data_IF_914126054732
#
_entry.id   IF_914126054732
#
_cell.length_a   1.000
_cell.length_b   1.000
_cell.length_c   1.000
_cell.angle_alpha   90.00
_cell.angle_beta   90.00
_cell.angle_gamma   90.00
#
_symmetry.space_group_name_H-M   'P 1'
#
loop_
_entity.id
_entity.type
_entity.pdbx_description
1 polymer ?
#
# COMPACT_ATOMS: atom_id res chain seq x y z
N UNK A 1 76.90 24.05 -47.80
CA UNK A 1 77.30 25.05 -46.75
C UNK A 1 76.17 25.17 -45.61
N UNK A 2 76.54 24.94 -44.73
CA UNK A 2 75.95 24.91 -43.07
C UNK A 2 74.37 24.19 -43.39
N UNK A 3 73.68 23.76 -41.80
CA UNK A 3 74.43 23.63 -40.41
C UNK A 3 73.65 22.40 -40.18
N UNK A 4 74.60 21.68 -38.87
CA UNK A 4 74.01 20.98 -38.11
C UNK A 4 73.98 21.89 -37.01
N UNK A 5 73.71 21.66 -35.92
CA UNK A 5 74.19 22.25 -34.22
C UNK A 5 72.41 22.83 -33.64
N UNK A 6 71.96 22.27 -32.84
CA UNK A 6 71.56 22.41 -31.84
C UNK A 6 70.26 21.10 -31.36
N UNK A 7 71.21 20.23 -30.68
CA UNK A 7 70.60 19.03 -29.61
C UNK A 7 70.97 20.25 -27.91
N UNK A 8 69.63 20.47 -27.93
CA UNK A 8 69.74 21.37 -26.42
C UNK A 8 68.59 20.37 -25.56
N UNK A 9 68.45 19.66 -24.67
CA UNK A 9 67.27 19.84 -23.18
C UNK A 9 66.26 19.30 -23.55
N UNK A 10 65.82 18.07 -23.11
CA UNK A 10 65.98 17.90 -21.53
C UNK A 10 65.33 16.76 -21.17
N UNK A 11 66.32 15.87 -20.53
CA UNK A 11 65.57 14.62 -19.88
C UNK A 11 65.01 14.88 -18.49
N UNK A 12 64.01 14.15 -18.31
CA UNK A 12 63.12 13.88 -17.22
C UNK A 12 61.96 14.03 -17.30
N UNK A 13 61.07 12.81 -17.36
CA UNK A 13 60.00 12.07 -17.06
C UNK A 13 60.13 12.53 -15.21
N UNK A 14 59.02 12.96 -14.40
CA UNK A 14 59.19 13.00 -13.22
C UNK A 14 58.31 11.48 -12.78
N UNK A 15 59.28 10.81 -12.14
CA UNK A 15 58.96 9.25 -11.33
C UNK A 15 57.58 9.44 -10.71
N UNK A 16 57.04 8.39 -10.92
CA UNK A 16 55.87 8.42 -10.28
C UNK A 16 56.08 7.54 -9.04
N UNK A 17 55.93 8.44 -8.29
CA UNK A 17 56.23 7.70 -6.53
C UNK A 17 55.20 6.97 -6.57
N UNK A 18 55.54 5.57 -5.70
CA UNK A 18 55.06 4.73 -5.57
C UNK A 18 54.09 5.28 -4.16
N UNK A 19 52.77 5.48 -4.54
CA UNK A 19 51.88 5.67 -3.05
C UNK A 19 52.03 4.90 -2.39
N UNK A 20 52.46 4.90 -1.35
CA UNK A 20 52.64 3.84 -0.14
C UNK A 20 51.49 3.03 0.29
N UNK A 21 51.00 2.15 0.03
CA UNK A 21 49.95 1.32 0.53
C UNK A 21 49.99 1.12 2.14
N UNK A 22 49.38 1.90 2.97
CA UNK A 22 48.80 1.64 4.36
C UNK A 22 48.09 2.78 4.75
N UNK A 23 47.31 2.85 3.63
CA UNK A 23 45.96 3.46 4.33
C UNK A 23 45.17 2.46 5.66
N UNK A 24 45.87 2.45 7.26
CA UNK A 24 44.97 1.66 8.01
C UNK A 24 43.43 2.10 8.70
N UNK A 25 42.64 1.10 7.89
CA UNK A 25 41.11 1.47 7.80
C UNK A 25 41.10 1.52 9.16
N UNK A 26 40.79 2.80 9.77
CA UNK A 26 40.44 2.91 11.36
C UNK A 26 38.80 2.52 11.19
N UNK A 27 38.56 1.25 11.93
CA UNK A 27 36.88 0.72 11.81
C UNK A 27 36.21 1.85 12.77
N UNK A 28 36.08 3.10 12.67
CA UNK A 28 35.32 4.01 13.25
C UNK A 28 33.53 3.04 14.02
N UNK A 29 33.67 3.51 14.80
CA UNK A 29 32.50 3.34 15.83
C UNK A 29 31.27 3.54 15.21
N UNK A 30 30.41 2.60 14.86
CA UNK A 30 28.88 3.41 14.22
C UNK A 30 28.30 4.41 15.33
N UNK A 31 27.62 5.26 15.24
CA UNK A 31 27.21 6.23 16.12
C UNK A 31 25.89 5.35 16.93
N UNK A 32 25.67 5.50 18.27
CA UNK A 32 24.68 4.92 18.27
C UNK A 32 23.31 5.16 18.21
N UNK A 33 23.28 6.31 17.45
CA UNK A 33 21.68 6.68 16.88
C UNK A 33 21.23 5.99 15.67
N UNK A 34 22.28 5.82 14.91
CA UNK A 34 22.41 4.84 13.46
C UNK A 34 22.26 3.27 14.21
N UNK A 35 22.85 2.61 15.22
CA UNK A 35 22.40 1.66 15.60
C UNK A 35 21.39 1.38 15.97
N UNK A 36 20.36 2.39 16.38
CA UNK A 36 19.07 2.38 16.94
C UNK A 36 18.05 2.46 15.95
N UNK A 37 18.48 3.60 14.85
CA UNK A 37 17.74 3.27 13.48
C UNK A 37 17.89 2.18 12.67
N UNK A 38 18.95 1.51 12.88
CA UNK A 38 19.01 -0.07 12.44
C UNK A 38 17.78 -0.97 13.06
N UNK A 39 17.29 -0.80 14.25
CA UNK A 39 16.97 -1.79 14.97
C UNK A 39 15.29 -1.78 15.01
N UNK A 40 14.86 -0.01 14.44
CA UNK A 40 13.42 -0.27 14.20
C UNK A 40 12.88 -1.15 12.87
N UNK A 41 13.91 -1.41 12.10
CA UNK A 41 13.66 -2.35 10.96
C UNK A 41 12.98 -3.94 11.71
N UNK A 42 13.93 -4.19 12.97
CA UNK A 42 12.86 -5.68 12.96
C UNK A 42 11.74 -5.44 14.14
N UNK A 43 11.34 -4.31 14.27
CA UNK A 43 10.46 -4.32 14.77
C UNK A 43 9.19 -4.08 13.37
N UNK A 44 9.50 -4.12 12.26
CA UNK A 44 8.93 -3.75 10.95
C UNK A 44 8.51 -4.87 10.49
N UNK A 45 9.40 -6.14 10.99
CA UNK A 45 9.21 -7.72 10.53
C UNK A 45 8.35 -8.63 10.95
N UNK A 46 7.69 -8.60 12.26
CA UNK A 46 6.72 -9.52 13.02
C UNK A 46 5.52 -8.01 12.37
N UNK A 47 5.23 -6.98 12.24
CA UNK A 47 4.01 -6.16 11.93
C UNK A 47 3.76 -6.61 10.56
N UNK A 48 4.66 -7.37 9.39
CA UNK A 48 4.54 -7.19 8.37
C UNK A 48 3.93 -8.61 8.14
N UNK A 49 4.45 -9.71 9.01
CA UNK A 49 4.30 -11.15 9.50
C UNK A 49 2.54 -10.56 9.29
N UNK A 50 2.70 -10.05 10.71
CA UNK A 50 1.09 -9.96 10.96
C UNK A 50 0.02 -9.60 10.19
N UNK A 51 0.30 -8.84 9.15
CA UNK A 51 -0.55 -8.54 8.23
C UNK A 51 -0.52 -9.47 7.07
N UNK A 52 0.44 -10.05 6.86
CA UNK A 52 0.07 -11.49 5.65
C UNK A 52 -0.71 -12.49 6.48
N UNK A 53 -0.43 -12.76 7.91
CA UNK A 53 -1.54 -13.83 8.15
C UNK A 53 -2.70 -13.24 8.35
N UNK A 54 -3.16 -12.06 9.03
CA UNK A 54 -4.59 -11.63 8.85
C UNK A 54 -4.50 -11.51 7.49
N UNK A 55 -4.21 -11.49 6.26
CA UNK A 55 -4.66 -11.69 4.54
C UNK A 55 -4.99 -12.92 4.72
N UNK A 56 -4.17 -13.91 5.22
CA UNK A 56 -4.80 -15.20 5.09
C UNK A 56 -5.92 -15.97 5.69
N UNK A 57 -6.25 -15.09 6.67
CA UNK A 57 -7.15 -14.89 7.53
C UNK A 57 -8.52 -14.30 7.01
N UNK A 58 -8.28 -13.33 6.13
CA UNK A 58 -9.52 -13.24 5.41
C UNK A 58 -10.08 -13.83 3.95
N UNK A 59 -8.69 -14.28 3.46
CA UNK A 59 -8.84 -15.30 2.51
C UNK A 59 -9.80 -16.47 2.88
N UNK A 60 -9.48 -16.91 3.97
CA UNK A 60 -10.17 -18.35 4.59
C UNK A 60 -11.17 -17.92 4.74
N UNK A 61 -11.83 -17.15 5.53
CA UNK A 61 -12.74 -16.06 5.96
C UNK A 61 -13.78 -15.69 4.31
N UNK A 62 -13.34 -15.55 3.27
CA UNK A 62 -13.46 -15.18 1.89
C UNK A 62 -14.69 -16.79 1.10
N UNK A 63 -13.75 -17.65 1.70
CA UNK A 63 -13.87 -18.90 1.26
C UNK A 63 -15.18 -19.57 2.14
N UNK A 64 -15.09 -19.80 3.29
CA UNK A 64 -15.86 -19.85 4.08
C UNK A 64 -17.74 -19.17 3.66
N UNK A 65 -17.49 -17.80 3.42
CA UNK A 65 -19.02 -17.42 3.06
C UNK A 65 -19.27 -17.80 1.97
N UNK A 66 -18.08 -18.14 1.15
CA UNK A 66 -18.68 -18.47 -0.23
C UNK A 66 -19.43 -19.42 -0.57
N UNK A 67 -18.83 -20.32 0.55
CA UNK A 67 -19.53 -22.18 0.50
C UNK A 67 -20.61 -22.06 1.01
N UNK A 68 -20.55 -21.29 2.42
CA UNK A 68 -21.88 -21.10 2.90
C UNK A 68 -23.40 -20.53 1.98
N UNK A 69 -23.16 -19.38 1.11
CA UNK A 69 -23.94 -18.58 0.24
C UNK A 69 -23.93 -19.88 -0.90
N UNK A 70 -22.80 -20.34 -1.46
CA UNK A 70 -23.11 -22.10 -2.53
C UNK A 70 -24.23 -22.82 -2.13
N UNK A 71 -23.78 -22.76 -0.39
CA UNK A 71 -25.03 -23.75 0.33
C UNK A 71 -26.11 -24.03 0.40
N UNK A 72 -26.40 -23.01 0.97
CA UNK A 72 -28.04 -21.66 0.85
C UNK A 72 -28.84 -22.15 -0.22
N UNK A 73 -27.89 -21.09 -0.95
CA UNK A 73 -28.27 -21.69 -2.78
C UNK A 73 -28.85 -22.89 -3.55
N UNK A 74 -28.00 -23.92 -2.93
CA UNK A 74 -28.38 -25.15 -3.11
C UNK A 74 -29.42 -26.27 -2.46
N UNK A 75 -29.94 -25.42 -0.83
CA UNK A 75 -30.97 -26.02 -0.55
C UNK A 75 -30.15 -26.76 0.96
N UNK A 76 -28.99 -26.26 1.29
CA UNK A 76 -28.47 -26.80 2.40
C UNK A 76 -29.00 -25.81 3.67
N UNK A 77 -29.82 -26.30 5.00
CA UNK A 77 -30.39 -25.97 6.05
C UNK A 77 -29.32 -24.98 7.25
N UNK A 78 -28.38 -25.75 7.14
CA UNK A 78 -26.97 -25.32 8.14
C UNK A 78 -26.25 -24.09 7.61
N UNK A 79 -26.47 -24.53 6.26
CA UNK A 79 -25.52 -23.16 5.77
C UNK A 79 -26.56 -21.44 5.57
N UNK A 80 -27.70 -22.30 5.43
CA UNK A 80 -28.94 -21.15 5.25
C UNK A 80 -29.32 -20.36 6.57
N UNK A 81 -29.32 -21.33 7.77
CA UNK A 81 -29.26 -20.48 9.22
C UNK A 81 -27.92 -19.49 9.62
N UNK A 82 -26.97 -19.80 8.75
CA UNK A 82 -25.07 -19.21 8.91
C UNK A 82 -25.54 -17.83 8.31
N UNK A 83 -26.22 -18.08 6.87
CA UNK A 83 -26.48 -16.53 6.32
C UNK A 83 -27.27 -15.75 7.18
N UNK A 84 -28.26 -16.25 7.40
CA UNK A 84 -29.46 -15.58 7.98
C UNK A 84 -29.23 -14.82 9.03
N UNK A 85 -28.25 -15.64 10.26
CA UNK A 85 -27.51 -14.89 11.62
C UNK A 85 -26.40 -14.26 11.11
N UNK A 86 -25.64 -13.96 9.97
CA UNK A 86 -24.78 -13.04 9.59
C UNK A 86 -25.40 -11.75 8.75
N UNK A 87 -26.48 -11.60 8.58
CA UNK A 87 -27.30 -10.66 8.13
C UNK A 87 -28.42 -10.04 9.15
N UNK A 88 -28.69 -11.16 9.72
CA UNK A 88 -29.90 -10.90 11.41
C UNK A 88 -29.35 -9.87 12.13
N UNK A 89 -29.98 -8.28 11.70
CA UNK A 89 -29.95 -7.14 12.75
C UNK A 89 -30.51 -7.47 14.53
N UNK A 90 -29.72 -7.08 15.60
CA UNK A 90 -30.28 -7.15 16.78
C UNK A 90 -31.58 -6.39 16.74
N UNK A 91 -32.78 -6.86 16.71
CA UNK A 91 -34.00 -6.46 17.30
C UNK A 91 -34.99 -6.12 15.34
N UNK A 92 -34.18 -6.49 14.46
CA UNK A 92 -34.91 -6.98 13.35
C UNK A 92 -35.84 -8.58 13.35
N UNK A 93 -36.75 -8.36 12.20
CA UNK A 93 -37.57 -9.96 12.19
C UNK A 93 -36.71 -10.58 11.58
N UNK A 94 -36.09 -11.72 11.67
CA UNK A 94 -35.24 -12.44 11.48
C UNK A 94 -36.31 -13.29 9.75
N UNK A 95 -35.63 -13.35 8.35
CA UNK A 95 -36.13 -13.85 7.60
C UNK A 95 -35.88 -15.05 7.68
N UNK A 96 -37.14 -16.03 7.32
CA UNK A 96 -37.23 -17.59 6.92
C UNK A 96 -36.94 -18.20 6.26
N UNK A 97 -36.42 -17.70 4.68
CA UNK A 97 -35.82 -17.71 3.87
C UNK A 97 -34.82 -16.62 2.91
N UNK A 98 -33.98 -17.56 2.31
CA UNK A 98 -33.54 -16.41 0.67
C UNK A 98 -34.52 -16.25 0.40
N UNK A 99 -34.65 -14.57 0.69
CA UNK A 99 -35.10 -13.31 -0.11
C UNK A 99 -33.96 -12.63 -1.18
N UNK A 100 -34.66 -11.83 -1.84
CA UNK A 100 -33.55 -11.30 -2.95
C UNK A 100 -32.61 -10.03 -2.16
N UNK A 101 -33.33 -9.76 -1.01
CA UNK A 101 -32.60 -8.98 -0.16
C UNK A 101 -31.42 -9.63 0.57
N UNK A 102 -31.78 -11.04 1.18
CA UNK A 102 -30.64 -11.38 2.05
C UNK A 102 -29.72 -12.06 1.09
N UNK A 103 -30.10 -12.12 -0.34
CA UNK A 103 -28.82 -12.56 -1.49
C UNK A 103 -28.00 -11.68 -1.43
N UNK A 104 -28.53 -10.09 -2.06
CA UNK A 104 -28.21 -8.84 -1.59
C UNK A 104 -27.25 -8.57 -1.04
N UNK A 105 -27.66 -8.88 0.53
CA UNK A 105 -27.16 -8.49 1.89
C UNK A 105 -24.97 -9.24 2.37
N UNK A 106 -25.45 -10.53 1.58
CA UNK A 106 -24.58 -11.69 1.87
C UNK A 106 -23.47 -10.83 0.91
N UNK A 107 -24.02 -11.03 -0.52
CA UNK A 107 -23.36 -10.69 -1.49
C UNK A 107 -22.45 -9.22 -1.39
N UNK A 108 -22.88 -8.19 -1.28
CA UNK A 108 -22.36 -6.87 -0.78
C UNK A 108 -21.35 -7.27 0.49
N UNK A 109 -21.74 -8.10 1.63
CA UNK A 109 -20.58 -8.34 2.80
C UNK A 109 -19.59 -9.44 2.02
N UNK A 110 -19.61 -10.13 0.63
CA UNK A 110 -18.20 -11.15 0.19
C UNK A 110 -17.62 -9.94 -0.49
N UNK A 111 -18.16 -8.65 -1.12
CA UNK A 111 -17.49 -7.56 -2.08
C UNK A 111 -16.65 -7.14 -0.66
N UNK A 112 -17.34 -6.77 0.12
CA UNK A 112 -16.73 -5.70 1.22
C UNK A 112 -15.08 -6.46 1.72
N UNK A 113 -15.62 -7.76 2.03
CA UNK A 113 -13.83 -8.78 2.42
C UNK A 113 -12.88 -8.54 1.23
N UNK A 114 -13.40 -8.74 0.46
CA UNK A 114 -12.53 -8.26 -1.02
C UNK A 114 -12.07 -7.29 -1.18
N UNK A 115 -12.47 -6.04 -0.69
CA UNK A 115 -12.08 -4.60 -0.88
C UNK A 115 -11.28 -4.55 0.11
N UNK A 116 -11.77 -4.61 1.29
CA UNK A 116 -10.79 -4.96 2.58
C UNK A 116 -8.99 -5.69 2.16
N UNK A 117 -9.33 -7.06 1.80
CA UNK A 117 -8.36 -7.59 1.06
C UNK A 117 -7.45 -6.76 0.21
N UNK A 118 -7.86 -6.45 -0.86
CA UNK A 118 -7.28 -5.54 -1.47
C UNK A 118 -6.05 -4.33 -1.52
N UNK A 119 -7.58 -3.54 -0.07
CA UNK A 119 -6.42 -2.52 0.45
C UNK A 119 -5.81 -2.89 1.63
N UNK A 120 -5.54 -4.55 1.87
CA UNK A 120 -4.77 -4.29 2.91
C UNK A 120 -3.09 -4.75 2.00
N UNK A 121 -3.21 -5.46 0.61
CA UNK A 121 -2.32 -5.91 -0.49
C UNK A 121 -1.22 -4.37 -0.20
N UNK A 122 -2.37 -3.46 -0.99
CA UNK A 122 -1.73 -2.40 -0.97
C UNK A 122 -0.79 -1.93 0.05
N UNK A 123 -1.21 -1.91 1.15
CA UNK A 123 -0.84 -0.65 2.57
C UNK A 123 0.65 -1.71 3.01
N UNK A 124 0.31 -3.66 2.73
CA UNK A 124 1.40 -4.00 3.36
C UNK A 124 3.40 -4.00 1.62
N UNK A 125 2.65 -3.74 0.46
CA UNK A 125 3.53 -3.36 -0.58
C UNK A 125 3.94 -1.74 -0.39
N UNK A 126 2.94 -0.67 -0.37
CA UNK A 126 3.65 0.25 0.06
C UNK A 126 4.25 0.69 1.48
N UNK A 127 4.05 0.28 2.47
CA UNK A 127 4.69 0.03 3.64
C UNK A 127 6.38 -0.61 3.33
N UNK A 128 6.45 -1.49 2.58
CA UNK A 128 7.48 -2.05 2.41
C UNK A 128 8.33 -1.42 1.18
N UNK A 129 7.78 -1.19 0.44
CA UNK A 129 8.41 -0.21 -0.53
C UNK A 129 9.34 1.42 0.14
N UNK A 130 8.40 1.82 0.95
CA UNK A 130 8.49 3.10 2.01
C UNK A 130 9.75 3.02 2.89
N UNK A 131 9.74 1.39 3.68
CA UNK A 131 10.69 1.81 5.02
C UNK A 131 11.32 0.76 4.80
N UNK A 132 11.11 -0.57 4.04
CA UNK A 132 12.27 -1.60 3.77
C UNK A 132 13.05 -1.43 2.76
N UNK A 133 12.21 -1.27 1.62
CA UNK A 133 12.96 -1.09 0.51
C UNK A 133 13.83 0.63 0.17
N UNK A 134 13.76 1.19 0.92
CA UNK A 134 14.25 2.24 0.19
C UNK A 134 15.80 2.75 1.07
N UNK A 135 15.83 1.64 2.20
CA UNK A 135 16.90 2.09 3.34
C UNK A 135 18.07 0.82 3.09
N UNK A 136 17.72 0.17 1.61
CA UNK A 136 19.39 -0.60 1.43
C UNK A 136 19.91 -0.27 0.05
N UNK A 137 19.99 0.50 -0.56
CA UNK A 137 20.74 0.99 -1.94
C UNK A 137 21.30 2.01 -2.41
N UNK A 138 22.90 2.35 -1.34
CA UNK A 138 23.83 3.65 -1.22
C UNK A 138 24.89 3.20 -1.52
N UNK A 139 25.26 1.80 -1.99
CA UNK A 139 26.54 1.15 -2.71
C UNK A 139 26.74 0.16 -3.62
N UNK A 140 26.20 0.38 -5.12
CA UNK A 140 26.24 -0.30 -6.09
C UNK A 140 26.12 0.55 -7.43
N UNK A 141 27.07 0.82 -8.32
CA UNK A 141 26.87 1.31 -9.50
C UNK A 141 25.70 0.74 -10.43
N UNK A 142 25.47 0.04 -10.34
CA UNK A 142 25.04 -0.64 -11.03
C UNK A 142 23.06 -0.77 -10.25
N UNK A 143 21.73 0.28 -10.17
CA UNK A 143 21.16 0.10 -9.58
C UNK A 143 20.23 0.10 -11.34
N UNK A 144 18.68 -0.87 -11.19
CA UNK A 144 18.41 -0.71 -12.45
C UNK A 144 17.04 -0.27 -12.25
N UNK A 145 16.67 0.79 -13.28
CA UNK A 145 15.73 1.47 -13.05
C UNK A 145 14.51 1.77 -12.74
N UNK A 146 14.07 0.21 -12.56
CA UNK A 146 12.65 -0.04 -12.50
C UNK A 146 11.82 0.15 -11.11
N UNK A 147 12.90 0.22 -9.95
CA UNK A 147 12.34 0.56 -8.19
C UNK A 147 13.02 1.93 -7.81
N UNK A 148 12.93 3.02 -8.99
CA UNK A 148 12.93 4.05 -8.28
C UNK A 148 11.55 5.19 -9.50
N UNK A 149 10.65 4.25 -9.67
CA UNK A 149 9.27 4.59 -10.22
C UNK A 149 8.12 3.96 -9.89
N UNK A 150 8.06 3.60 -8.42
CA UNK A 150 6.78 3.56 -8.02
C UNK A 150 6.56 5.25 -7.93
N UNK A 151 5.86 5.88 -8.64
CA UNK A 151 5.33 7.07 -8.80
C UNK A 151 4.45 7.04 -7.37
N UNK A 152 4.82 8.26 -6.17
CA UNK A 152 4.32 7.91 -4.87
C UNK A 152 2.78 8.48 -5.26
N UNK A 153 3.04 9.39 -6.16
CA UNK A 153 1.14 9.66 -6.31
C UNK A 153 0.20 8.56 -6.92
N UNK A 154 0.51 7.85 -7.35
CA UNK A 154 -0.31 6.81 -7.80
C UNK A 154 -0.28 5.64 -7.02
N UNK A 155 0.56 5.74 -5.56
CA UNK A 155 0.22 4.93 -4.80
C UNK A 155 -0.67 5.78 -3.53
N UNK A 156 -0.72 6.71 -3.78
CA UNK A 156 -1.96 7.55 -2.90
C UNK A 156 -3.16 7.50 -3.58
N UNK A 157 -3.05 8.04 -4.93
CA UNK A 157 -4.73 7.53 -5.77
C UNK A 157 -5.40 6.73 -5.68
N UNK A 158 -4.45 5.40 -5.64
CA UNK A 158 -4.86 3.96 -5.53
C UNK A 158 -5.85 3.62 -4.12
N UNK A 159 -4.74 3.79 -2.80
CA UNK A 159 -4.98 3.88 -1.92
C UNK A 159 -6.60 5.00 -1.20
N UNK A 160 -6.42 6.09 -1.84
CA UNK A 160 -7.87 7.57 -1.60
C UNK A 160 -8.96 6.43 -2.20
N UNK A 161 -8.71 5.71 -4.02
CA UNK A 161 -9.79 5.29 -4.27
C UNK A 161 -10.30 3.78 -3.40
N UNK A 162 -9.80 3.23 -3.34
CA UNK A 162 -9.85 2.11 -2.06
C UNK A 162 -10.73 2.30 -0.84
N UNK A 163 -10.13 3.35 -0.58
CA UNK A 163 -11.33 3.93 0.85
C UNK A 163 -12.09 4.52 0.36
N UNK A 164 -12.44 5.19 -0.25
CA UNK A 164 -13.57 5.57 -1.09
C UNK A 164 -15.04 4.40 -1.42
N UNK A 165 -13.88 3.37 -2.15
CA UNK A 165 -15.23 2.55 -2.42
C UNK A 165 -15.34 1.35 -1.60
N UNK A 166 -14.85 1.22 -0.61
CA UNK A 166 -15.10 0.42 1.03
C UNK A 166 -16.41 1.31 1.38
N UNK A 167 -15.87 2.50 1.87
CA UNK A 167 -16.63 3.30 2.38
C UNK A 167 -18.34 3.56 1.73
N UNK A 168 -17.97 3.75 0.23
CA UNK A 168 -19.56 3.68 -0.48
C UNK A 168 -20.32 2.09 -0.47
N UNK A 169 -19.56 0.68 -0.58
CA UNK A 169 -19.92 -0.50 -0.85
C UNK A 169 -20.70 -0.62 1.02
N UNK A 170 -20.15 0.01 1.89
CA UNK A 170 -21.01 -0.52 3.99
C UNK A 170 -21.92 0.77 3.09
N UNK A 171 -21.89 2.18 3.17
CA UNK A 171 -22.94 2.43 2.61
C UNK A 171 -24.49 2.15 1.82
N UNK A 172 -23.94 1.69 0.78
CA UNK A 172 -24.85 0.97 -0.15
C UNK A 172 -25.68 -0.39 1.23
N UNK A 173 -24.90 -0.88 1.26
CA UNK A 173 -25.28 -2.39 2.10
C UNK A 173 -26.01 -1.69 3.64
N UNK A 174 -26.27 -0.59 4.04
CA UNK A 174 -26.82 0.36 4.90
C UNK A 174 -27.93 0.64 4.30
N UNK A 175 -28.06 0.96 3.25
CA UNK A 175 -28.96 1.80 2.53
C UNK A 175 -30.34 0.44 2.53
N UNK A 176 -29.34 -0.53 1.73
CA UNK A 176 -30.60 -1.37 0.90
C UNK A 176 -31.08 -1.71 2.64
N UNK A 177 -31.04 -1.75 3.78
CA UNK A 177 -31.70 -2.72 4.88
C UNK A 177 -32.12 -1.12 5.68
N UNK A 178 -32.37 -0.24 5.10
CA UNK A 178 -32.31 1.08 6.30
C UNK A 178 -32.99 1.22 7.31
N UNK A 179 -34.34 0.59 6.95
CA UNK A 179 -35.67 0.47 8.13
C UNK A 179 -35.08 -0.21 9.18
N UNK A 180 -33.80 -0.99 9.12
CA UNK A 180 -33.08 -1.49 10.40
C UNK A 180 -32.29 -1.04 11.08
N UNK A 181 -32.22 0.20 10.23
CA UNK A 181 -30.84 1.16 10.88
C UNK A 181 -31.39 2.50 11.12
N UNK A 182 -31.12 3.45 12.24
CA UNK A 182 -31.07 4.71 13.03
C UNK A 182 -31.13 5.73 12.02
N UNK A 183 -31.60 6.80 11.55
CA UNK A 183 -31.37 7.82 10.74
C UNK A 183 -30.40 8.32 10.71
N UNK A 184 -29.62 8.63 12.73
CA UNK A 184 -28.32 8.95 12.65
C UNK A 184 -27.42 8.42 12.06
N UNK A 185 -27.58 6.93 12.54
CA UNK A 185 -26.39 6.22 11.66
C UNK A 185 -26.75 6.40 9.98
N UNK A 186 -27.30 6.41 9.52
CA UNK A 186 -27.54 6.20 8.25
C UNK A 186 -27.10 7.69 7.90
N UNK A 187 -27.36 9.31 8.46
CA UNK A 187 -26.82 10.31 8.28
C UNK A 187 -25.28 10.19 8.49
N UNK A 188 -24.81 9.72 9.98
CA UNK A 188 -23.71 9.76 10.08
C UNK A 188 -22.61 9.27 9.04
N UNK A 189 -22.80 7.84 8.47
CA UNK A 189 -22.31 7.43 7.50
C UNK A 189 -22.19 7.95 6.34
N UNK A 190 -23.17 8.84 5.70
CA UNK A 190 -23.39 9.46 4.55
C UNK A 190 -22.20 10.98 4.53
N UNK A 191 -21.96 11.12 6.14
CA UNK A 191 -21.57 12.65 6.48
C UNK A 191 -19.56 12.26 6.34
N UNK A 192 -19.73 10.81 6.91
CA UNK A 192 -18.09 10.60 6.61
C UNK A 192 -17.81 9.89 5.07
N UNK A 193 -18.53 9.47 4.57
CA UNK A 193 -18.51 9.05 3.27
C UNK A 193 -18.33 10.46 2.34
N UNK A 194 -19.01 11.63 2.55
CA UNK A 194 -18.58 13.28 1.82
C UNK A 194 -17.65 13.92 2.07
N UNK A 195 -16.93 13.24 3.53
CA UNK A 195 -15.73 13.81 3.73
C UNK A 195 -14.25 12.80 3.00
N UNK A 196 -14.68 11.35 3.04
CA UNK A 196 -13.72 10.98 1.83
C UNK A 196 -13.64 11.14 0.46
N UNK A 197 -15.03 11.49 -0.03
CA UNK A 197 -14.75 12.20 -1.06
C UNK A 197 -14.22 13.22 -1.42
N UNK A 198 -14.40 14.65 -0.64
CA UNK A 198 -13.71 15.54 -0.63
C UNK A 198 -12.19 15.34 -0.17
N UNK A 199 -11.67 14.24 0.59
CA UNK A 199 -9.92 14.28 0.97
C UNK A 199 -9.25 13.93 -0.53
N UNK A 200 -9.95 12.72 -0.82
CA UNK A 200 -9.88 12.26 -2.48
C UNK A 200 -9.54 13.59 -3.39
N UNK A 201 -10.51 14.14 -3.39
CA UNK A 201 -10.75 15.36 -4.31
C UNK A 201 -9.75 16.10 -3.98
N UNK A 202 -9.11 16.41 -2.62
CA UNK A 202 -7.94 17.38 -2.27
C UNK A 202 -6.39 16.71 -2.66
N UNK A 203 -6.68 15.30 -2.61
CA UNK A 203 -5.13 14.74 -2.82
C UNK A 203 -5.12 14.54 -4.58
N UNK A 204 -6.16 14.41 -5.33
CA UNK A 204 -5.90 14.49 -6.66
C UNK A 204 -5.71 16.26 -7.45
N UNK A 205 -6.30 17.16 -6.74
CA UNK A 205 -5.72 18.11 -6.78
C UNK A 205 -4.53 18.21 -6.87
N UNK A 206 -3.88 18.15 -5.43
CA UNK A 206 -2.11 18.20 -5.50
C UNK A 206 -1.37 17.84 -6.52
N UNK A 207 -1.93 16.41 -6.20
CA UNK A 207 -1.15 15.79 -7.47
C UNK A 207 -0.87 16.38 -8.40
N UNK A 208 -1.89 16.77 -9.12
CA UNK A 208 -2.40 17.67 -10.71
C UNK A 208 -1.45 19.09 -10.70
N UNK A 209 -1.47 19.64 -9.37
CA UNK A 209 -0.59 20.54 -9.13
C UNK A 209 1.09 20.45 -8.82
N UNK A 210 1.30 19.53 -8.56
CA UNK A 210 2.39 19.07 -8.49
C UNK A 210 2.92 18.65 -10.05
N UNK A 211 2.25 17.77 -10.48
CA UNK A 211 2.62 17.66 -12.16
C UNK A 211 2.76 18.48 -12.78
N UNK A 212 1.85 19.70 -13.00
CA UNK A 212 2.37 20.81 -13.52
C UNK A 212 3.43 21.46 -13.21
N UNK A 213 3.45 22.07 -11.87
CA UNK A 213 4.92 22.17 -11.43
C UNK A 213 6.08 21.52 -11.92
N UNK A 214 6.50 20.47 -12.20
CA UNK A 214 7.15 19.62 -13.09
C UNK A 214 7.63 19.91 -14.54
N UNK A 215 6.46 20.05 -15.29
CA UNK A 215 6.53 20.33 -16.57
C UNK A 215 7.24 21.53 -17.09
N UNK A 216 6.56 22.74 -16.15
CA UNK A 216 7.13 23.85 -16.06
C UNK A 216 8.46 24.17 -15.79
N UNK A 217 9.26 23.20 -14.87
CA UNK A 217 10.36 23.58 -14.80
C UNK A 217 11.66 23.03 -15.93
N UNK A 218 11.07 21.67 -16.63
CA UNK A 218 11.63 21.31 -17.60
C UNK A 218 11.31 22.07 -19.42
N UNK A 219 10.87 23.03 -19.08
CA UNK A 219 10.72 23.96 -20.54
C UNK A 219 11.23 25.18 -20.26
N UNK A 220 12.41 25.34 -18.84
CA UNK A 220 13.64 26.47 -18.66
C UNK A 220 14.21 26.24 -18.50
#
# INVERSE_FOLDING_TARGET
MHSSVLSLLNPTLPMKTPVSTNELSTKQPIPPLARFIFMTRWLQLPLYLGLILAQCVYVFHFWVELSDLIGAVLGNPDSLQHILDAVAIPGAVKPSKLNETTIMLVVLGLIDVVMISNLLIMVIIGGYETFVSRMNLESHPDQPEWLSHVNASVLKVKLATAIIGISSIHLLKTFINASAYDTKTLLAQTGIHIVFLFSAMAIAYSDRIMAQTAAISESH
#
